data_IF_097697465033
#
_entry.id   IF_097697465033
#
_cell.length_a   1.000
_cell.length_b   1.000
_cell.length_c   1.000
_cell.angle_alpha   90.00
_cell.angle_beta   90.00
_cell.angle_gamma   90.00
#
_symmetry.space_group_name_H-M   'P 1'
#
loop_
_entity.id
_entity.type
_entity.pdbx_description
1 polymer ?
#
# COMPACT_ATOMS: atom_id res chain seq x y z
N UNK A 1 2.73 11.50 1.26
CA UNK A 1 1.93 10.12 1.08
C UNK A 1 0.87 10.21 1.42
N UNK A 2 -0.15 10.21 0.43
CA UNK A 2 -1.65 10.41 0.57
C UNK A 2 -1.88 8.57 0.59
N UNK A 3 -2.72 8.51 1.65
CA UNK A 3 -3.11 7.50 1.38
C UNK A 3 -4.78 7.39 1.39
N UNK A 4 -5.12 6.74 -0.06
CA UNK A 4 -6.62 6.40 0.12
C UNK A 4 -6.81 4.70 0.45
N UNK A 5 -7.75 4.77 1.82
CA UNK A 5 -8.25 3.83 2.13
C UNK A 5 -9.43 3.63 2.26
N UNK A 6 -9.90 2.29 1.40
CA UNK A 6 -11.67 2.06 1.52
C UNK A 6 -10.95 0.01 2.30
N UNK A 7 -12.10 -0.33 2.74
CA UNK A 7 -12.04 -1.60 3.88
C UNK A 7 -13.20 -2.39 3.41
N UNK A 8 -13.65 -3.24 3.19
CA UNK A 8 -14.93 -4.01 3.19
C UNK A 8 -14.19 -5.06 4.32
N UNK A 9 -15.57 -5.37 5.21
CA UNK A 9 -15.20 -6.54 6.49
C UNK A 9 -16.74 -6.71 6.49
N UNK A 10 -16.47 -8.45 6.70
CA UNK A 10 -17.76 -9.23 6.54
C UNK A 10 -17.40 -10.47 7.97
N UNK A 11 -18.25 -10.21 8.43
CA UNK A 11 -18.31 -11.18 9.99
C UNK A 11 -19.62 -11.90 9.75
N UNK A 12 -19.70 -13.54 10.33
CA UNK A 12 -20.33 -14.67 10.57
C UNK A 12 -20.07 -15.70 11.43
N UNK A 13 -20.95 -15.82 12.55
CA UNK A 13 -21.12 -16.30 13.87
C UNK A 13 -22.38 -17.72 14.03
N UNK A 14 -22.02 -18.54 13.76
CA UNK A 14 -23.03 -19.50 14.50
C UNK A 14 -23.26 -20.12 15.43
N UNK A 15 -24.60 -20.42 16.02
CA UNK A 15 -24.89 -20.99 17.59
C UNK A 15 -23.98 -21.52 18.47
N UNK A 16 -23.28 -22.80 17.72
CA UNK A 16 -22.20 -23.26 18.17
C UNK A 16 -20.58 -23.04 18.35
N UNK A 17 -20.39 -22.05 17.88
CA UNK A 17 -19.08 -20.69 18.25
C UNK A 17 -18.24 -21.24 17.29
N UNK A 18 -18.33 -21.22 16.17
CA UNK A 18 -17.34 -20.89 15.31
C UNK A 18 -17.56 -18.98 14.77
N UNK A 19 -16.73 -18.19 14.97
CA UNK A 19 -16.66 -16.87 14.23
C UNK A 19 -15.66 -16.90 12.70
N UNK A 20 -16.28 -16.65 11.94
CA UNK A 20 -15.74 -16.07 10.91
C UNK A 20 -15.19 -14.89 10.18
N UNK A 21 -14.41 -14.50 10.43
CA UNK A 21 -14.03 -12.57 9.79
C UNK A 21 -13.21 -13.06 8.45
N UNK A 22 -14.23 -12.24 7.53
CA UNK A 22 -13.60 -11.78 5.89
C UNK A 22 -13.00 -10.79 6.07
N UNK A 23 -11.73 -10.24 5.60
CA UNK A 23 -11.42 -8.56 5.34
C UNK A 23 -10.94 -8.57 4.16
N UNK A 24 -10.98 -7.19 3.46
CA UNK A 24 -10.88 -7.29 2.41
C UNK A 24 -10.31 -5.63 1.87
N UNK A 25 -9.49 -5.14 3.08
CA UNK A 25 -8.84 -4.01 2.42
C UNK A 25 -8.05 -3.83 1.13
N UNK A 26 -8.46 -2.38 0.33
CA UNK A 26 -7.92 -2.54 -0.67
C UNK A 26 -7.58 -0.37 -0.51
N UNK A 27 -6.27 -0.43 -0.50
CA UNK A 27 -5.37 0.49 -0.04
C UNK A 27 -4.41 1.36 -1.22
N UNK A 28 -4.71 2.46 -1.75
CA UNK A 28 -4.13 3.45 -2.74
C UNK A 28 -3.26 4.22 -2.27
N UNK A 29 -1.45 3.84 -2.28
CA UNK A 29 -0.74 5.10 -2.34
C UNK A 29 -0.20 5.81 -3.37
N UNK A 30 -0.04 7.22 -3.25
CA UNK A 30 0.64 8.21 -4.03
C UNK A 30 1.74 8.81 -3.35
N UNK A 31 2.84 8.41 -4.05
CA UNK A 31 4.37 8.41 -3.48
C UNK A 31 4.57 10.02 -4.55
N UNK A 32 4.73 11.32 -4.01
CA UNK A 32 4.72 12.22 -5.01
C UNK A 32 6.44 12.56 -4.87
N UNK A 33 6.63 12.88 -5.64
CA UNK A 33 8.40 13.40 -6.06
C UNK A 33 9.05 14.04 -4.82
N UNK A 34 10.17 14.25 -4.42
CA UNK A 34 10.51 15.33 -3.94
C UNK A 34 10.55 16.40 -4.38
N UNK A 35 11.28 17.39 -3.73
CA UNK A 35 11.31 18.96 -4.68
C UNK A 35 12.71 18.66 -4.93
N UNK A 36 13.62 17.93 -4.41
CA UNK A 36 14.95 17.86 -5.69
C UNK A 36 15.22 16.83 -6.26
N UNK A 37 14.00 16.23 -6.29
CA UNK A 37 12.92 15.44 -7.57
C UNK A 37 13.14 15.92 -9.01
N UNK A 38 12.04 17.09 -8.29
CA UNK A 38 11.57 17.84 -9.27
C UNK A 38 12.25 18.96 -9.90
N UNK A 39 13.36 19.35 -9.41
CA UNK A 39 14.44 20.73 -9.58
C UNK A 39 15.43 20.29 -10.75
N UNK A 40 14.89 21.14 -11.63
CA UNK A 40 15.12 21.40 -12.98
C UNK A 40 17.42 21.95 -13.10
N UNK A 41 17.22 22.53 -11.44
CA UNK A 41 18.57 22.89 -11.56
C UNK A 41 19.63 21.92 -10.99
N UNK A 42 20.60 22.32 -11.80
CA UNK A 42 21.79 21.18 -11.66
C UNK A 42 22.57 21.42 -10.61
N UNK A 43 22.61 20.59 -9.81
CA UNK A 43 23.65 20.32 -8.14
C UNK A 43 24.50 19.56 -8.81
N UNK A 44 25.98 20.65 -8.31
CA UNK A 44 27.39 19.67 -8.65
C UNK A 44 27.62 19.22 -7.08
N UNK A 45 27.94 17.88 -7.24
CA UNK A 45 27.72 17.11 -6.39
C UNK A 45 29.42 16.74 -5.88
N UNK A 46 30.44 16.85 -6.76
CA UNK A 46 31.58 17.21 -7.06
C UNK A 46 32.15 17.27 -8.47
N UNK A 47 33.31 17.57 -8.23
CA UNK A 47 34.00 17.85 -9.96
C UNK A 47 33.49 16.70 -11.23
N UNK A 48 33.27 16.11 -11.01
CA UNK A 48 33.08 14.75 -11.76
C UNK A 48 31.21 14.28 -11.57
N UNK A 49 30.55 14.82 -10.75
CA UNK A 49 28.93 13.92 -11.04
C UNK A 49 28.73 15.33 -10.47
N UNK A 50 27.19 15.79 -11.46
CA UNK A 50 26.13 16.66 -11.69
C UNK A 50 25.17 16.13 -11.56
N UNK A 51 23.82 16.11 -10.22
CA UNK A 51 22.43 15.85 -10.66
C UNK A 51 21.62 17.06 -11.27
N UNK A 52 20.85 16.25 -11.63
CA UNK A 52 19.46 17.33 -11.89
C UNK A 52 18.40 16.70 -11.75
N UNK A 53 17.24 17.37 -11.00
CA UNK A 53 15.68 16.57 -11.06
C UNK A 53 14.88 16.94 -12.27
N UNK A 54 14.01 16.37 -12.68
CA UNK A 54 12.84 16.20 -13.66
C UNK A 54 11.46 17.37 -12.88
N UNK A 55 11.46 18.16 -13.82
CA UNK A 55 10.10 18.52 -13.22
C UNK A 55 8.92 18.12 -13.57
N UNK A 56 8.86 16.90 -14.87
CA UNK A 56 7.98 16.53 -15.75
C UNK A 56 7.75 15.04 -14.74
N UNK A 57 8.31 14.73 -13.67
CA UNK A 57 8.24 13.55 -12.77
C UNK A 57 6.68 13.28 -12.41
N UNK A 58 5.87 12.08 -12.65
CA UNK A 58 4.64 11.93 -12.16
C UNK A 58 4.81 11.30 -10.97
N UNK A 59 3.67 11.18 -9.60
CA UNK A 59 3.76 10.67 -9.06
C UNK A 59 3.79 8.90 -9.10
N UNK A 60 4.69 8.28 -8.41
CA UNK A 60 4.27 6.55 -8.11
C UNK A 60 2.37 6.51 -7.49
N UNK A 61 2.09 5.42 -8.13
CA UNK A 61 0.79 4.69 -7.67
C UNK A 61 1.10 3.41 -7.44
N UNK A 62 1.09 2.96 -6.19
CA UNK A 62 1.33 1.87 -5.19
C UNK A 62 -0.29 1.62 -4.66
N UNK A 63 -0.84 0.15 -5.82
CA UNK A 63 -2.12 -0.42 -5.15
C UNK A 63 -1.88 -1.69 -4.54
N UNK A 64 -2.42 -1.98 -3.31
CA UNK A 64 -1.90 -2.76 -2.02
C UNK A 64 -3.67 -3.19 -1.95
N UNK A 65 -3.78 -5.10 -2.55
CA UNK A 65 -5.10 -5.75 -2.27
C UNK A 65 -4.85 -6.36 -0.85
N UNK A 66 -5.41 -7.14 -0.05
CA UNK A 66 -5.33 -7.67 0.80
C UNK A 66 -6.37 -8.21 1.35
N UNK A 67 -6.17 -9.93 1.26
CA UNK A 67 -7.71 -10.59 1.71
C UNK A 67 -7.20 -11.28 3.15
N UNK A 68 -8.17 -11.22 4.08
CA UNK A 68 -7.71 -12.39 5.18
C UNK A 68 -8.99 -12.96 5.72
N UNK A 69 -8.48 -14.24 5.75
CA UNK A 69 -9.88 -14.85 6.51
C UNK A 69 -8.97 -15.63 8.44
N UNK A 70 -10.06 -14.58 8.79
CA UNK A 70 -10.33 -14.80 10.54
C UNK A 70 -10.76 -16.15 10.73
N UNK A 71 -10.37 -17.46 11.39
CA UNK A 71 -11.25 -17.96 11.51
C UNK A 71 -10.75 -18.74 13.63
N UNK A 72 -12.11 -17.83 14.26
CA UNK A 72 -12.20 -18.45 15.60
C UNK A 72 -12.43 -19.09 16.24
N UNK A 73 -12.04 -20.05 16.94
CA UNK A 73 -13.08 -21.47 17.10
C UNK A 73 -12.61 -21.77 18.59
N UNK A 74 -13.02 -21.18 19.69
CA UNK A 74 -13.54 -20.99 20.76
C UNK A 74 -11.65 -20.45 21.63
N UNK A 75 -10.59 -20.91 21.89
CA UNK A 75 -8.86 -20.90 22.42
C UNK A 75 -8.56 -20.62 21.50
N UNK A 76 -8.68 -21.17 20.15
CA UNK A 76 -7.83 -20.82 19.07
C UNK A 76 -8.36 -20.09 18.01
N UNK A 77 -7.38 -18.75 17.43
CA UNK A 77 -7.34 -18.27 16.40
C UNK A 77 -6.32 -18.64 15.56
N UNK A 78 -7.08 -18.94 14.12
CA UNK A 78 -6.17 -19.02 12.79
C UNK A 78 -6.49 -17.84 11.71
N UNK A 79 -5.72 -17.24 11.44
CA UNK A 79 -5.57 -15.52 10.36
C UNK A 79 -4.95 -15.55 9.29
N UNK A 80 -5.17 -16.83 8.27
CA UNK A 80 -4.18 -16.90 7.32
C UNK A 80 -4.65 -15.05 6.18
N UNK A 81 -4.01 -14.65 5.37
CA UNK A 81 -3.71 -13.70 4.41
C UNK A 81 -3.27 -13.64 3.31
N UNK A 82 -3.52 -12.99 2.29
CA UNK A 82 -2.76 -13.16 0.82
C UNK A 82 -2.58 -11.88 0.61
N UNK A 83 -1.73 -11.16 0.49
CA UNK A 83 -1.23 -9.79 0.16
C UNK A 83 -0.86 -9.67 -1.41
N UNK A 84 -1.48 -8.67 -2.57
CA UNK A 84 -1.25 -8.46 -3.87
C UNK A 84 -0.78 -6.74 -3.91
N UNK A 85 0.43 -6.38 -4.40
CA UNK A 85 0.88 -5.15 -4.51
C UNK A 85 1.69 -4.77 -6.16
N UNK A 86 0.33 -3.76 -6.46
CA UNK A 86 0.59 -3.16 -7.60
C UNK A 86 1.32 -2.26 -8.05
N UNK A 87 2.19 -1.35 -8.97
CA UNK A 87 3.08 -0.22 -9.09
C UNK A 87 2.54 -0.07 -10.26
N UNK A 88 2.11 1.16 -9.99
CA UNK A 88 2.38 1.96 -11.72
C UNK A 88 3.64 3.39 -11.67
N UNK A 89 4.28 2.56 -12.30
CA UNK A 89 5.27 3.77 -12.47
C UNK A 89 4.74 4.56 -14.71
N UNK A 90 4.93 6.12 -13.75
CA UNK A 90 4.13 6.87 -15.12
C UNK A 90 5.39 7.69 -15.68
#
# INVERSE_FOLDING_TARGET
MTIIHFSLRLISSTKLIKVITLSLPINRRINRPGVYDLNPFQRLNNDLSKTEGNPYLEPELTDKLQLTYALNAGKSNISPHIFMNSYQIK
#
